data_IF_128825819874
#
_entry.id   IF_128825819874
#
_cell.length_a   1.000
_cell.length_b   1.000
_cell.length_c   1.000
_cell.angle_alpha   90.00
_cell.angle_beta   90.00
_cell.angle_gamma   90.00
#
_symmetry.space_group_name_H-M   'P 1'
#
loop_
_entity.id
_entity.type
_entity.pdbx_description
1 polymer ?
#
# COMPACT_ATOMS: atom_id res chain seq x y z
N UNK A 1 20.17 -8.36 -5.52
CA UNK A 1 18.91 -8.81 -4.97
C UNK A 1 17.64 -9.48 -5.54
N UNK A 2 17.26 -10.61 -6.07
CA UNK A 2 16.46 -10.93 -6.56
C UNK A 2 14.89 -10.40 -6.53
N UNK A 3 13.62 -10.34 -7.34
CA UNK A 3 12.91 -9.33 -7.46
C UNK A 3 12.10 -10.17 -6.74
N UNK A 4 12.29 -11.10 -6.60
CA UNK A 4 11.39 -12.10 -5.28
C UNK A 4 11.20 -11.84 -3.93
N UNK A 5 13.04 -11.67 -3.69
CA UNK A 5 13.55 -11.20 -2.18
C UNK A 5 12.96 -9.83 -2.13
N UNK A 6 12.95 -9.10 -2.79
CA UNK A 6 12.54 -7.61 -2.58
C UNK A 6 10.86 -7.90 -2.08
N UNK A 7 10.12 -8.57 -2.78
CA UNK A 7 8.94 -8.31 -2.68
C UNK A 7 8.40 -8.78 -1.16
N UNK A 8 9.10 -9.98 -0.48
CA UNK A 8 8.53 -10.65 0.71
C UNK A 8 9.71 -9.85 1.87
N UNK A 9 10.13 -8.94 1.28
CA UNK A 9 11.02 -7.88 2.56
C UNK A 9 9.94 -7.24 2.75
N UNK A 10 9.04 -6.32 1.58
CA UNK A 10 7.88 -5.56 1.60
C UNK A 10 6.96 -6.14 2.53
N UNK A 11 6.85 -7.27 2.23
CA UNK A 11 5.26 -7.90 2.91
C UNK A 11 5.43 -8.27 3.94
N UNK A 12 7.32 -8.22 4.44
CA UNK A 12 7.66 -7.85 5.73
C UNK A 12 7.59 -6.77 6.74
N UNK A 13 7.63 -5.75 5.96
CA UNK A 13 7.60 -4.28 6.20
C UNK A 13 5.85 -3.69 6.73
N UNK A 14 5.10 -3.95 5.67
CA UNK A 14 3.66 -3.69 5.75
C UNK A 14 3.16 -4.79 6.70
N UNK A 15 3.39 -5.88 7.14
CA UNK A 15 3.36 -6.67 8.64
C UNK A 15 3.60 -5.96 9.38
N UNK A 16 5.02 -5.34 9.65
CA UNK A 16 5.75 -4.60 10.69
C UNK A 16 4.91 -3.83 11.56
N UNK A 17 4.40 -2.87 10.04
CA UNK A 17 3.48 -1.59 10.18
C UNK A 17 2.28 -2.04 10.84
N UNK A 18 1.25 -3.17 10.41
CA UNK A 18 -0.01 -3.18 10.76
C UNK A 18 0.41 -3.58 12.47
N UNK A 19 1.23 -4.54 12.94
CA UNK A 19 1.70 -4.95 13.65
C UNK A 19 1.74 -3.55 15.01
N UNK A 20 2.69 -2.42 13.86
CA UNK A 20 2.80 -1.20 14.90
C UNK A 20 2.01 -0.05 15.13
N UNK A 21 0.84 -0.12 14.33
CA UNK A 21 -0.72 0.38 14.46
C UNK A 21 -1.37 -0.16 15.36
N UNK A 22 -1.50 -1.51 15.59
CA UNK A 22 -2.54 -2.15 16.19
C UNK A 22 -1.78 -1.81 18.03
N UNK A 23 -0.87 -1.81 18.26
CA UNK A 23 0.27 -1.70 19.26
C UNK A 23 0.09 -0.16 19.79
N UNK A 24 -0.15 0.73 18.85
CA UNK A 24 -0.79 2.28 19.47
C UNK A 24 -2.20 2.23 19.93
N UNK A 25 -2.17 2.52 21.12
CA UNK A 25 -3.69 2.09 22.09
C UNK A 25 -4.11 2.97 21.60
N UNK A 26 -5.60 3.51 22.61
CA UNK A 26 -5.64 4.99 22.00
C UNK A 26 -5.20 5.94 21.24
N UNK A 27 -5.01 5.69 20.22
CA UNK A 27 -4.69 7.41 19.17
C UNK A 27 -5.37 8.72 19.97
N UNK A 28 -4.45 9.75 20.59
CA UNK A 28 -4.82 11.04 21.05
C UNK A 28 -5.65 11.57 19.70
N UNK A 29 -6.39 12.01 20.07
CA UNK A 29 -6.73 12.83 18.48
C UNK A 29 -7.84 11.39 17.70
N UNK A 30 -8.43 11.64 17.00
CA UNK A 30 -10.17 11.04 15.88
C UNK A 30 -8.83 9.56 15.68
N UNK A 31 -10.14 8.55 15.59
CA UNK A 31 -9.95 6.86 15.25
C UNK A 31 -9.95 6.74 13.92
N UNK A 32 -10.34 7.84 13.02
CA UNK A 32 -10.18 7.78 11.49
C UNK A 32 -9.00 8.09 10.88
N UNK A 33 -7.88 8.54 12.06
CA UNK A 33 -6.83 8.50 11.06
C UNK A 33 -5.92 6.94 11.48
N UNK A 34 -5.66 6.49 12.45
CA UNK A 34 -5.76 4.84 12.58
C UNK A 34 -6.16 4.33 11.59
N UNK A 35 -7.72 4.08 11.52
CA UNK A 35 -8.40 3.37 10.53
C UNK A 35 -7.94 3.47 9.17
N UNK A 36 -7.84 4.89 8.74
CA UNK A 36 -7.36 5.01 7.20
C UNK A 36 -5.92 4.71 7.15
N UNK A 37 -4.92 4.79 8.38
CA UNK A 37 -3.65 3.95 8.06
C UNK A 37 -3.33 2.36 8.05
N UNK A 38 -4.46 1.34 8.68
CA UNK A 38 -4.64 0.50 8.62
C UNK A 38 -5.42 0.15 7.11
N UNK A 39 -6.32 0.91 6.73
CA UNK A 39 -6.99 0.80 4.99
C UNK A 39 -5.95 0.88 3.98
N UNK A 40 -4.88 1.85 4.37
CA UNK A 40 -3.84 2.33 3.58
C UNK A 40 -2.63 0.71 3.29
N UNK A 41 -2.80 0.23 4.37
CA UNK A 41 -1.64 -0.81 4.70
C UNK A 41 -2.25 -2.34 4.06
N UNK A 42 -3.67 -2.31 4.11
CA UNK A 42 -4.47 -2.97 3.62
C UNK A 42 -4.25 -3.12 2.15
N UNK A 43 -4.44 -1.80 1.14
CA UNK A 43 -4.17 -1.74 -0.06
C UNK A 43 -2.81 -1.96 -0.46
N UNK A 44 -1.93 -1.82 0.47
CA UNK A 44 -0.17 -2.69 0.01
C UNK A 44 -0.15 -3.86 -0.14
N UNK A 45 -0.68 -4.56 0.91
CA UNK A 45 -0.75 -6.14 0.94
C UNK A 45 -1.46 -7.14 0.23
N UNK A 46 -2.48 -6.59 -0.23
CA UNK A 46 -3.45 -6.92 -0.67
C UNK A 46 -4.19 -6.89 -2.25
N UNK A 47 -3.18 -5.65 -2.51
CA UNK A 47 -3.36 -5.19 -3.38
C UNK A 47 -2.15 -5.23 -4.34
N UNK A 48 -1.23 -3.70 -3.85
CA UNK A 48 -0.13 -3.29 -4.53
C UNK A 48 1.04 -4.22 -4.80
N UNK A 49 1.64 -4.54 -3.68
CA UNK A 49 2.26 -6.15 -3.45
C UNK A 49 1.69 -6.98 -4.65
N UNK A 50 0.76 -7.66 -4.42
CA UNK A 50 0.01 -8.72 -5.36
C UNK A 50 0.15 -8.63 -6.63
N UNK A 51 -0.19 -7.19 -7.50
CA UNK A 51 -0.14 -6.61 -8.63
C UNK A 51 1.60 -6.69 -8.72
N UNK A 52 2.69 -6.11 -7.91
CA UNK A 52 3.80 -5.94 -8.58
C UNK A 52 4.56 -7.26 -8.31
N UNK A 53 4.19 -8.16 -7.86
CA UNK A 53 4.64 -10.09 -7.76
C UNK A 53 4.13 -10.37 -9.44
N UNK A 54 2.51 -10.21 -9.92
CA UNK A 54 2.13 -10.95 -11.26
C UNK A 54 2.79 -9.76 -11.92
N UNK A 55 3.04 -8.58 -11.98
CA UNK A 55 4.04 -8.07 -12.63
C UNK A 55 5.69 -8.40 -12.79
N UNK A 56 5.70 -8.57 -11.85
CA UNK A 56 7.31 -9.36 -12.03
C UNK A 56 7.26 -10.74 -12.93
N UNK A 57 6.47 -11.95 -12.35
CA UNK A 57 6.17 -12.85 -13.01
C UNK A 57 5.28 -13.12 -14.66
N UNK A 58 5.02 -11.60 -14.70
CA UNK A 58 4.33 -11.87 -16.31
C UNK A 58 6.25 -11.22 -17.62
N UNK A 59 6.66 -10.40 -16.90
CA UNK A 59 7.79 -10.26 -17.24
C UNK A 59 9.20 -11.15 -17.17
N UNK A 60 9.35 -12.26 -16.37
CA UNK A 60 10.18 -13.18 -16.56
C UNK A 60 9.14 -14.51 -17.00
N UNK A 61 7.95 -14.42 -17.29
CA UNK A 61 7.32 -15.19 -18.40
C UNK A 61 7.61 -14.89 -19.91
N UNK A 62 8.70 -14.10 -20.21
CA UNK A 62 8.59 -13.30 -21.12
C UNK A 62 7.73 -12.64 -21.65
N UNK A 63 6.56 -12.70 -21.22
CA UNK A 63 5.98 -11.39 -22.04
C UNK A 63 6.17 -10.42 -22.53
N UNK A 64 5.69 -9.96 -23.39
CA UNK A 64 6.25 -8.40 -24.02
C UNK A 64 5.79 -6.94 -22.64
N UNK A 65 6.42 -6.32 -22.58
CA UNK A 65 6.69 -4.99 -21.86
C UNK A 65 5.32 -4.49 -22.45
N UNK A 66 5.13 -4.45 -23.71
CA UNK A 66 4.29 -3.52 -24.35
C UNK A 66 2.79 -4.54 -24.30
N UNK A 67 2.49 -5.72 -24.02
CA UNK A 67 1.63 -6.47 -23.22
C UNK A 67 0.30 -5.79 -22.66
N UNK A 68 -0.84 -6.08 -23.48
CA UNK A 68 -1.87 -4.88 -22.89
C UNK A 68 -2.09 -5.67 -21.40
N UNK A 69 -1.41 -6.83 -20.55
CA UNK A 69 -1.51 -7.56 -19.44
C UNK A 69 -0.40 -6.51 -18.78
N UNK A 70 0.68 -6.59 -19.39
CA UNK A 70 1.52 -5.77 -18.28
C UNK A 70 1.04 -4.26 -17.97
N UNK A 71 0.30 -4.20 -19.03
CA UNK A 71 0.24 -2.30 -18.80
C UNK A 71 -1.15 -2.23 -17.41
N UNK A 72 -2.19 -3.24 -18.02
CA UNK A 72 -3.39 -3.15 -17.63
C UNK A 72 -2.39 -3.57 -15.78
N UNK A 73 -1.61 -4.19 -15.32
CA UNK A 73 -0.90 -4.40 -14.17
C UNK A 73 -0.58 -3.26 -13.71
N UNK A 74 0.07 -2.63 -14.99
CA UNK A 74 0.59 -1.40 -14.33
C UNK A 74 0.04 -0.36 -13.98
N UNK A 75 -1.25 -0.56 -14.49
CA UNK A 75 -2.50 0.77 -14.37
C UNK A 75 -2.91 0.13 -12.99
N UNK A 76 -3.03 -0.95 -12.75
CA UNK A 76 -3.96 -1.32 -11.12
C UNK A 76 -2.99 -1.14 -10.37
N UNK A 77 -1.67 -1.36 -10.32
CA UNK A 77 -0.69 -0.65 -9.32
C UNK A 77 -0.60 1.36 -8.73
N UNK A 78 -0.83 1.66 -9.99
CA UNK A 78 -1.01 3.48 -9.86
C UNK A 78 -2.32 3.56 -9.33
N UNK A 79 -3.40 2.80 -9.95
CA UNK A 79 -4.66 3.21 -9.06
C UNK A 79 -4.81 3.34 -7.73
N UNK A 80 -4.29 2.00 -6.96
CA UNK A 80 -4.17 2.07 -5.61
C UNK A 80 -2.66 3.01 -5.16
N UNK A 81 -2.32 3.19 -5.86
CA UNK A 81 -1.32 4.09 -4.51
C UNK A 81 -1.41 5.22 -4.75
N UNK A 82 -2.39 5.81 -6.15
CA UNK A 82 -3.05 6.94 -6.09
C UNK A 82 -4.71 7.16 -5.08
N UNK A 83 -5.30 6.00 -4.58
CA UNK A 83 -6.36 5.99 -3.23
C UNK A 83 -5.57 5.89 -2.39
N UNK A 84 -4.25 5.29 -2.02
CA UNK A 84 -3.64 4.95 -0.88
C UNK A 84 -3.17 6.45 -0.49
N UNK A 85 -2.32 7.15 -1.38
CA UNK A 85 -2.17 8.46 -1.56
C UNK A 85 -3.42 9.44 -0.83
N UNK A 86 -4.02 9.46 -2.05
CA UNK A 86 -5.57 10.20 -1.57
C UNK A 86 -5.91 10.17 -0.14
N UNK A 87 -5.95 8.86 0.72
CA UNK A 87 -6.55 8.49 1.95
C UNK A 87 -5.59 9.21 2.63
N UNK A 88 -4.75 8.95 2.68
CA UNK A 88 -3.46 9.36 3.87
C UNK A 88 -3.80 10.87 3.65
N UNK A 89 -3.29 11.36 2.74
CA UNK A 89 -3.57 12.87 2.67
C UNK A 89 -5.00 13.19 3.86
N UNK A 90 -6.19 13.11 3.60
CA UNK A 90 -7.16 13.15 3.60
C UNK A 90 -7.31 13.38 5.30
N UNK A 91 -7.03 11.50 5.99
CA UNK A 91 -6.73 11.65 7.01
C UNK A 91 -5.58 12.60 7.87
N UNK A 92 -4.36 12.61 7.34
CA UNK A 92 -3.85 13.16 7.71
C UNK A 92 -4.06 14.48 7.77
N UNK A 93 -4.90 15.76 7.24
CA UNK A 93 -5.58 16.88 6.99
C UNK A 93 -6.61 17.39 7.95
N UNK A 94 -7.46 15.99 8.36
CA UNK A 94 -8.10 16.05 9.48
C UNK A 94 -7.63 15.62 10.99
N UNK A 95 -6.84 15.13 10.62
CA UNK A 95 -5.89 14.41 11.90
C UNK A 95 -4.87 16.06 12.39
N UNK A 96 -4.33 16.88 11.41
CA UNK A 96 -3.92 17.92 11.86
C UNK A 96 -5.06 19.23 12.51
N UNK A 97 -5.89 19.07 11.43
CA UNK A 97 -7.42 20.46 12.36
C UNK A 97 -7.59 20.01 13.54
N UNK A 98 -8.10 18.78 13.63
CA UNK A 98 -8.35 18.45 15.39
C UNK A 98 -7.20 18.53 16.48
N UNK A 99 -6.16 18.27 16.00
CA UNK A 99 -5.13 18.47 16.76
C UNK A 99 -4.65 19.54 17.47
N UNK A 100 -4.87 20.61 16.33
CA UNK A 100 -4.55 22.22 17.04
C UNK A 100 -5.77 22.85 17.13
N UNK A 101 -6.83 22.72 17.27
CA UNK A 101 -8.22 22.99 17.55
C UNK A 101 -8.52 22.73 19.04
#
# INVERSE_FOLDING_TARGET
MDAKNKTQAWEQKVRGAKESIRLIGSFRGDSSFRSACDFILDIFSEHVIVYYKRLISLLEGKHSSDSQEVYDTYYKIRLRMDEADNTLKEASEKFRMEFYE
#
